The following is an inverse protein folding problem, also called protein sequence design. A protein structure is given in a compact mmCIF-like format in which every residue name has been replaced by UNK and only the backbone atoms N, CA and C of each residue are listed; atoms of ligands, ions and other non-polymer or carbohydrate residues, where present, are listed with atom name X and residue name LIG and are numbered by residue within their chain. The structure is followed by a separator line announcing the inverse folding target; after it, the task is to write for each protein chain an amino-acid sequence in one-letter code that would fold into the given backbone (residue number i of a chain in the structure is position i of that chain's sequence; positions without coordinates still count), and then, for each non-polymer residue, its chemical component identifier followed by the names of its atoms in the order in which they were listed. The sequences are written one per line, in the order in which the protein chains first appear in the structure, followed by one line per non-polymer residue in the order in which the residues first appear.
data_IF_285200679780
#
_entry.id   IF_285200679780
#
_cell.length_a   1.000
_cell.length_b   1.000
_cell.length_c   1.000
_cell.angle_alpha   90.00
_cell.angle_beta   90.00
_cell.angle_gamma   90.00
#
_symmetry.space_group_name_H-M   'P 1'
#
loop_
_entity.id
_entity.type
_entity.pdbx_description
1 polymer ?
#
# COMPACT_ATOMS: atom_id res chain seq x y z
N UNK A 1 7.36 -12.65 5.66
CA UNK A 1 8.36 -12.54 4.64
C UNK A 1 8.60 -10.91 4.96
N UNK A 2 9.94 -10.45 4.40
CA UNK A 2 10.23 -9.19 4.18
C UNK A 2 9.54 -8.15 3.48
N UNK A 3 9.10 -8.62 1.84
CA UNK A 3 8.41 -7.83 1.01
C UNK A 3 7.21 -7.53 1.38
N UNK A 4 6.54 -8.27 2.29
CA UNK A 4 5.27 -7.99 2.59
C UNK A 4 5.46 -6.53 4.16
N UNK A 5 6.19 -6.82 4.65
CA UNK A 5 6.25 -5.90 5.91
C UNK A 5 6.87 -4.52 5.03
N UNK A 6 7.63 -4.91 4.33
CA UNK A 6 8.00 -3.21 3.58
C UNK A 6 6.81 -2.75 3.07
N UNK A 7 5.98 -2.82 1.96
CA UNK A 7 5.07 -2.50 1.51
C UNK A 7 3.82 -1.92 2.30
N UNK A 8 3.53 -2.48 3.57
CA UNK A 8 3.04 -2.72 4.54
C UNK A 8 3.20 -0.81 5.46
N UNK A 9 4.18 -1.41 5.49
CA UNK A 9 4.93 0.05 6.19
C UNK A 9 5.07 1.32 5.41
N UNK A 10 5.46 1.25 4.22
CA UNK A 10 5.50 2.46 3.42
C UNK A 10 3.86 2.58 3.26
N UNK A 11 2.96 1.66 3.17
CA UNK A 11 1.67 2.29 2.97
C UNK A 11 0.90 2.91 4.01
N UNK A 12 1.33 2.29 5.33
CA UNK A 12 1.30 2.63 6.83
C UNK A 12 1.96 4.08 7.01
N UNK A 13 2.83 4.20 6.20
CA UNK A 13 3.03 5.79 6.56
C UNK A 13 2.92 6.72 5.81
N UNK A 14 2.00 6.70 4.47
CA UNK A 14 1.08 7.34 3.64
C UNK A 14 0.06 8.23 4.77
N UNK A 15 -0.25 9.90 4.76
CA UNK A 15 -1.10 10.66 4.97
C UNK A 15 -2.63 10.06 5.01
N UNK A 16 -2.93 10.17 5.89
CA UNK A 16 -4.79 9.30 5.77
C UNK A 16 -5.01 7.82 5.79
N UNK A 17 -4.18 6.93 5.53
CA UNK A 17 -4.16 5.41 5.67
C UNK A 17 -4.43 5.58 7.18
N UNK A 18 -5.65 4.09 7.40
CA UNK A 18 -6.28 4.02 8.45
C UNK A 18 -5.61 2.80 8.64
N UNK A 19 -5.47 1.77 7.43
CA UNK A 19 -5.24 0.48 8.26
C UNK A 19 -4.91 0.05 6.40
N UNK A 20 -3.45 -1.67 6.94
CA UNK A 20 -3.10 -1.64 5.84
C UNK A 20 -2.77 -3.34 6.10
N UNK A 21 -3.12 -4.02 4.81
CA UNK A 21 -3.12 -5.53 5.26
C UNK A 21 -2.75 -6.10 3.55
N UNK A 22 -1.18 -6.89 4.11
CA UNK A 22 -0.83 -7.40 2.69
C UNK A 22 -1.41 -8.94 2.56
N UNK A 23 -1.71 -9.36 1.34
CA UNK A 23 -1.66 -10.78 1.22
C UNK A 23 -0.77 -11.25 0.28
N UNK A 24 0.43 -11.83 0.72
CA UNK A 24 1.21 -12.54 -0.18
C UNK A 24 0.71 -13.60 -1.06
N UNK A 25 -0.69 -14.41 -0.42
CA UNK A 25 -0.90 -15.49 -1.55
C UNK A 25 -1.68 -15.07 -2.26
N UNK A 26 -2.20 -13.74 -2.38
CA UNK A 26 -3.18 -13.56 -3.59
C UNK A 26 -2.05 -12.32 -4.05
N UNK A 27 -1.14 -12.05 -3.45
CA UNK A 27 -0.37 -11.06 -4.55
C UNK A 27 -0.84 -9.59 -4.10
N UNK A 28 -1.90 -8.81 -3.20
CA UNK A 28 -2.73 -8.01 -3.14
C UNK A 28 -2.75 -7.32 -1.69
N UNK A 29 -2.70 -5.99 -1.65
CA UNK A 29 -2.49 -4.92 -0.41
C UNK A 29 -4.20 -4.39 -0.88
N UNK A 30 -5.08 -4.86 0.65
CA UNK A 30 -6.17 -3.82 0.74
C UNK A 30 -5.84 -2.67 2.14
N UNK A 31 -6.19 -1.81 1.46
CA UNK A 31 -6.17 -0.17 1.99
C UNK A 31 -7.15 0.09 2.67
N UNK A 32 -6.99 0.50 3.76
CA UNK A 32 -8.55 1.38 4.18
C UNK A 32 -7.79 3.03 4.20
N UNK A 33 -7.89 3.96 3.97
CA UNK A 33 -7.94 5.19 3.79
C UNK A 33 -8.91 6.02 3.82
N UNK A 34 -8.77 7.60 4.24
CA UNK A 34 -10.07 8.61 3.77
C UNK A 34 -9.79 8.95 2.28
N UNK A 35 -11.26 9.72 2.20
CA UNK A 35 -11.79 10.37 0.95
C UNK A 35 -10.64 10.82 0.58
N UNK A 36 -9.63 11.38 1.23
CA UNK A 36 -8.73 12.52 0.60
C UNK A 36 -7.68 12.14 0.31
N UNK A 37 -7.16 10.59 0.35
CA UNK A 37 -6.16 9.96 0.01
C UNK A 37 -5.98 9.25 -0.89
N UNK A 38 -5.25 9.68 -1.97
CA UNK A 38 -5.26 9.74 -3.63
C UNK A 38 -4.52 8.27 -3.78
N UNK A 39 -5.03 7.41 -4.97
CA UNK A 39 -4.94 6.12 -5.37
C UNK A 39 -2.89 6.45 -5.56
N UNK A 40 -2.91 7.58 -6.77
CA UNK A 40 -1.44 7.84 -7.33
C UNK A 40 -0.31 7.68 -5.42
N UNK A 41 -0.45 8.56 -4.56
CA UNK A 41 0.41 8.50 -3.16
C UNK A 41 0.16 7.18 -2.32
N UNK A 42 -0.74 6.34 -2.88
CA UNK A 42 -0.41 4.23 -2.38
C UNK A 42 0.20 3.96 -2.94
N UNK A 43 0.00 4.46 -4.32
CA UNK A 43 1.04 3.50 -5.66
C UNK A 43 2.44 4.15 -5.45
N UNK A 44 2.78 5.41 -4.98
CA UNK A 44 4.29 6.03 -5.19
C UNK A 44 5.15 5.70 -3.99
N UNK A 45 4.09 5.37 -2.93
CA UNK A 45 4.51 4.82 -1.55
C UNK A 45 5.56 3.32 -1.54
N UNK A 46 4.41 2.57 -2.69
CA UNK A 46 4.54 1.56 -2.77
C UNK A 46 6.13 1.48 -3.87
N UNK A 47 6.12 2.49 -4.80
CA UNK A 47 6.62 2.85 -5.81
C UNK A 47 9.09 3.32 -4.87
N UNK A 48 8.54 3.96 -4.14
CA UNK A 48 9.75 4.33 -3.06
C UNK A 48 9.81 2.83 -1.85
N UNK A 49 9.24 1.97 -2.20
CA UNK A 49 10.44 0.82 -0.95
C UNK A 49 10.20 -0.31 -1.81
N UNK A 50 10.37 0.03 -3.44
CA UNK A 50 11.07 -0.65 -4.52
C UNK A 50 10.37 -1.86 -5.27
N UNK A 51 8.78 -1.19 -4.97
CA UNK A 51 7.57 -2.30 -5.77
C UNK A 51 6.79 -1.65 -6.37
N UNK A 52 6.47 -2.60 -7.84
CA UNK A 52 5.05 -1.67 -8.50
C UNK A 52 3.93 -2.49 -7.92
N UNK A 53 2.82 -1.14 -7.89
CA UNK A 53 1.37 -1.01 -7.39
C UNK A 53 0.61 -1.48 -8.51
N UNK A 54 -0.58 -1.86 -8.26
CA UNK A 54 -1.11 -0.84 -9.70
C UNK A 54 -2.75 -1.17 -8.94
N UNK A 55 -3.74 -0.27 -8.87
CA UNK A 55 -5.00 -0.37 -8.43
C UNK A 55 -5.60 -1.09 -9.22
N UNK A 56 -6.19 -2.39 -8.19
CA UNK A 56 -7.42 -3.20 -8.69
C UNK A 56 -8.59 -2.04 -8.88
N UNK A 57 -9.32 -1.99 -9.70
CA UNK A 57 -10.26 -1.08 -10.20
C UNK A 57 -11.66 -1.64 -10.10
#
# INVERSE_FOLDING_TARGET
DACASRVERALAGVEGVDRVRVSLEEGIAEIRADERTDHERLVSAVGEAGYEATGAG
#
